data_IF_758401597469
#
_entry.id   IF_758401597469
#
_cell.length_a   1.000
_cell.length_b   1.000
_cell.length_c   1.000
_cell.angle_alpha   90.00
_cell.angle_beta   90.00
_cell.angle_gamma   90.00
#
_symmetry.space_group_name_H-M   'P 1'
#
loop_
_entity.id
_entity.type
_entity.pdbx_description
1 polymer ?
#
# COMPACT_ATOMS: atom_id res chain seq x y z
N UNK A 1 -17.42 10.17 6.02
CA UNK A 1 -16.23 9.42 5.73
C UNK A 1 -16.27 8.02 6.98
N UNK A 2 -16.86 6.89 6.41
CA UNK A 2 -16.65 6.06 6.93
C UNK A 2 -15.50 5.61 7.80
N UNK A 3 -15.10 5.12 8.44
CA UNK A 3 -13.93 4.68 9.26
C UNK A 3 -13.28 3.57 8.21
N UNK A 4 -12.34 3.92 7.84
CA UNK A 4 -11.06 3.27 6.83
C UNK A 4 -11.44 1.74 7.81
N UNK A 5 -12.43 0.50 7.16
CA UNK A 5 -12.17 -0.55 7.50
C UNK A 5 -11.39 -1.70 7.34
N UNK A 6 -10.57 -1.84 6.22
CA UNK A 6 -9.61 -2.54 5.66
C UNK A 6 -8.44 -1.65 5.06
N UNK A 7 -7.47 -2.79 5.24
CA UNK A 7 -6.12 -1.63 5.35
C UNK A 7 -5.80 -3.22 3.74
N UNK A 8 -5.70 -3.24 2.80
CA UNK A 8 -4.67 -3.78 1.36
C UNK A 8 -3.31 -3.72 1.00
N UNK A 9 -2.73 -4.45 0.62
CA UNK A 9 -1.89 -4.52 -0.90
C UNK A 9 -2.08 -4.86 -1.76
N UNK A 10 -2.26 -3.99 -2.86
CA UNK A 10 -2.37 -3.69 -4.23
C UNK A 10 -1.48 -4.34 -4.98
N UNK A 11 -1.44 -5.20 -6.02
CA UNK A 11 -0.52 -5.22 -6.93
C UNK A 11 -1.28 -5.16 -8.22
N UNK A 12 -1.34 -4.62 -8.90
CA UNK A 12 -1.60 -4.09 -10.43
C UNK A 12 -0.58 -4.52 -11.51
N UNK A 13 -0.94 -3.84 -12.62
CA UNK A 13 -0.57 -3.92 -14.15
C UNK A 13 -0.80 -2.92 -15.05
N UNK A 14 -0.27 -1.64 -14.90
CA UNK A 14 -0.51 -0.76 -15.58
C UNK A 14 -0.20 -0.88 -17.11
N UNK A 15 -1.56 -0.16 -17.45
CA UNK A 15 -1.98 -0.45 -18.99
C UNK A 15 -1.13 -0.18 -20.17
N UNK A 16 -0.36 1.14 -19.65
CA UNK A 16 0.06 1.70 -20.80
C UNK A 16 1.95 0.97 -21.00
N UNK A 17 2.54 1.14 -19.74
CA UNK A 17 3.89 0.42 -19.80
C UNK A 17 4.32 -0.74 -19.52
N UNK A 18 3.05 -1.58 -19.02
CA UNK A 18 2.99 -2.58 -18.82
C UNK A 18 3.69 -2.99 -17.51
N UNK A 19 4.21 -2.15 -16.88
CA UNK A 19 5.14 -2.34 -15.31
C UNK A 19 4.33 -3.08 -14.01
N UNK A 20 4.47 -3.27 -12.99
CA UNK A 20 3.87 -3.44 -12.19
C UNK A 20 3.75 -2.12 -10.59
N UNK A 21 2.22 -2.21 -10.61
CA UNK A 21 2.33 -0.89 -9.32
C UNK A 21 2.34 -1.29 -8.09
N UNK A 22 2.70 -1.20 -7.14
CA UNK A 22 2.78 -1.87 -5.57
C UNK A 22 1.86 -0.49 -4.74
N UNK A 23 1.13 -0.66 -4.30
CA UNK A 23 0.21 -0.30 -3.93
C UNK A 23 -0.43 -0.60 -2.16
N UNK A 24 -0.61 0.60 -1.11
CA UNK A 24 -0.87 0.34 0.46
C UNK A 24 -2.42 0.89 0.38
N UNK A 25 -3.75 0.50 0.19
CA UNK A 25 -5.09 1.40 0.28
C UNK A 25 -5.61 1.01 1.12
N UNK A 26 -6.21 1.87 1.82
CA UNK A 26 -7.35 1.69 3.19
C UNK A 26 -8.64 1.88 2.64
N UNK A 27 -9.43 0.79 2.66
CA UNK A 27 -10.92 0.76 1.64
C UNK A 27 -11.92 0.99 3.03
N UNK A 28 -13.23 1.36 2.79
CA UNK A 28 -14.04 1.47 2.96
C UNK A 28 -14.60 -0.02 2.97
N UNK A 29 -16.09 -0.07 3.39
CA UNK A 29 -17.17 -1.11 3.31
C UNK A 29 -17.47 -1.17 1.84
N UNK A 30 -17.29 -0.60 1.25
CA UNK A 30 -18.13 -0.37 -0.26
C UNK A 30 -16.90 -0.92 -0.87
N UNK A 31 -15.49 -0.64 -0.50
CA UNK A 31 -14.47 -1.16 -0.91
C UNK A 31 -14.00 -0.06 -1.83
N UNK A 32 -14.35 1.29 -1.94
CA UNK A 32 -13.65 3.15 -2.46
C UNK A 32 -13.00 3.19 -1.04
N UNK A 33 -11.46 3.73 -1.45
CA UNK A 33 -10.54 4.63 -0.56
C UNK A 33 -9.89 5.04 -0.70
N UNK A 34 -8.73 5.60 -0.57
CA UNK A 34 -7.16 6.24 -0.35
C UNK A 34 -6.14 5.27 -0.48
N UNK A 35 -4.99 5.33 -0.95
CA UNK A 35 -3.63 4.91 -0.62
C UNK A 35 -2.46 5.26 -1.34
N UNK A 36 -1.68 4.61 -0.76
CA UNK A 36 -0.24 5.37 -1.46
C UNK A 36 0.37 4.11 -2.07
N UNK A 37 1.08 5.09 -2.85
CA UNK A 37 1.94 4.02 -4.10
C UNK A 37 3.30 3.61 -3.96
N UNK A 38 3.68 2.75 -3.35
CA UNK A 38 5.15 2.17 -2.44
C UNK A 38 6.05 2.40 -4.39
N UNK A 39 5.78 1.93 -4.79
CA UNK A 39 6.59 1.04 -6.25
C UNK A 39 6.03 1.30 -7.93
N UNK A 40 6.43 1.92 -8.90
CA UNK A 40 5.69 1.78 -10.31
C UNK A 40 5.59 3.09 -10.71
N UNK A 41 5.02 2.96 -11.53
CA UNK A 41 4.38 4.20 -12.65
C UNK A 41 3.02 4.31 -12.01
N UNK A 42 3.24 6.37 -11.88
CA UNK A 42 1.69 6.68 -11.82
C UNK A 42 0.81 6.07 -12.27
N UNK A 43 -0.78 5.84 -11.40
CA UNK A 43 -1.73 5.11 -11.71
C UNK A 43 -2.59 6.61 -13.05
N UNK A 44 -3.12 5.90 -14.47
CA UNK A 44 -3.05 6.67 -15.40
C UNK A 44 -4.71 6.28 -15.59
N UNK A 45 -5.37 5.29 -14.92
CA UNK A 45 -6.89 4.99 -15.05
C UNK A 45 -6.55 3.51 -16.12
N UNK A 46 -5.71 3.03 -16.60
CA UNK A 46 -5.81 1.86 -17.32
C UNK A 46 -5.02 0.46 -16.67
N UNK A 47 -4.91 0.14 -15.38
CA UNK A 47 -3.92 -0.56 -14.59
C UNK A 47 -4.96 -1.50 -14.15
N UNK A 48 -5.19 -2.77 -14.36
CA UNK A 48 -5.40 -3.86 -13.93
C UNK A 48 -4.90 -4.63 -12.44
N UNK A 49 -5.99 -5.35 -11.89
CA UNK A 49 -5.43 -5.40 -10.49
C UNK A 49 -5.01 -7.35 -10.72
N UNK A 50 -4.08 -7.50 -10.19
CA UNK A 50 -3.73 -8.75 -10.60
C UNK A 50 -3.68 -9.38 -8.78
N UNK A 51 -3.20 -9.11 -8.34
CA UNK A 51 -3.20 -9.49 -6.59
C UNK A 51 -4.01 -8.47 -5.48
N UNK A 52 -4.52 -8.72 -4.70
CA UNK A 52 -4.90 -8.39 -3.27
C UNK A 52 -4.99 -9.17 -2.28
N UNK A 53 -4.09 -8.37 -0.90
CA UNK A 53 -4.07 -9.28 -0.18
C UNK A 53 -4.57 -7.77 1.06
N UNK A 54 -4.98 -8.62 2.24
CA UNK A 54 -5.57 -7.62 3.00
C UNK A 54 -4.83 -7.82 4.68
N UNK A 55 -3.97 -7.00 4.88
CA UNK A 55 -3.32 -7.02 6.13
C UNK A 55 -4.24 -6.70 7.48
N UNK A 56 -3.97 -7.75 7.85
CA UNK A 56 -4.66 -8.40 8.99
C UNK A 56 -3.67 -7.34 10.62
N UNK A 57 -4.28 -7.50 11.55
CA UNK A 57 -3.27 -6.68 12.56
C UNK A 57 -2.21 -7.34 12.80
N UNK A 58 -1.50 -8.76 12.73
CA UNK A 58 -0.45 -9.04 12.83
C UNK A 58 0.40 -9.02 11.87
N UNK A 59 -0.19 -8.82 10.28
CA UNK A 59 0.75 -8.04 9.34
C UNK A 59 1.62 -7.07 9.66
N UNK A 60 0.54 -6.16 10.37
CA UNK A 60 0.64 -4.47 10.63
C UNK A 60 2.13 -4.42 11.78
N UNK A 61 1.91 -5.42 12.53
CA UNK A 61 2.41 -5.32 13.93
C UNK A 61 4.27 -5.92 13.48
N UNK A 62 4.12 -7.15 12.62
CA UNK A 62 5.48 -7.33 12.06
C UNK A 62 5.80 -6.31 10.98
N UNK A 63 5.35 -5.71 10.26
CA UNK A 63 5.69 -4.42 9.01
C UNK A 63 6.27 -3.49 9.74
N UNK A 64 5.17 -2.96 10.82
CA UNK A 64 6.10 -1.87 12.03
C UNK A 64 7.14 -2.27 12.59
N UNK A 65 7.40 -3.71 13.44
CA UNK A 65 8.75 -4.25 14.03
C UNK A 65 9.73 -4.57 12.80
N UNK A 66 9.58 -4.60 11.43
CA UNK A 66 10.31 -4.33 10.56
C UNK A 66 10.90 -2.48 10.25
N UNK A 67 10.17 -1.82 10.34
CA UNK A 67 10.44 -0.84 10.06
C UNK A 67 11.05 0.18 10.87
N UNK A 68 10.70 -0.26 12.11
CA UNK A 68 10.74 0.06 13.73
C UNK A 68 12.59 -0.17 13.71
N UNK A 69 12.98 -1.03 13.27
CA UNK A 69 13.82 -1.94 13.49
C UNK A 69 15.03 -1.29 12.21
N UNK A 70 14.51 -0.93 10.85
CA UNK A 70 15.18 -0.34 9.80
C UNK A 70 15.86 1.40 10.20
N UNK A 71 14.42 1.87 10.72
CA UNK A 71 14.35 3.49 10.92
C UNK A 71 14.24 3.80 12.70
N UNK A 72 14.99 3.30 13.31
CA UNK A 72 14.72 3.33 14.61
C UNK A 72 14.27 5.14 15.05
N UNK A 73 13.20 5.35 15.89
CA UNK A 73 12.63 6.98 16.17
C UNK A 73 13.72 7.39 16.84
N UNK A 74 14.02 8.80 16.56
CA UNK A 74 15.08 9.39 16.90
C UNK A 74 16.36 9.68 16.27
N UNK A 75 16.49 8.32 15.49
CA UNK A 75 17.42 8.35 14.31
C UNK A 75 17.12 10.19 13.26
N UNK A 76 17.18 10.99 13.70
CA UNK A 76 17.44 11.75 12.60
C UNK A 76 18.76 11.83 12.43
N UNK A 77 19.08 11.69 10.86
CA UNK A 77 19.97 11.77 10.29
C UNK A 77 20.06 12.06 8.69
N UNK A 78 20.09 13.30 8.49
CA UNK A 78 20.34 13.86 7.02
C UNK A 78 20.69 12.92 5.89
N UNK A 79 19.63 13.54 5.24
CA UNK A 79 19.85 13.73 4.12
C UNK A 79 19.27 15.49 2.86
#
# INVERSE_FOLDING_TARGET
MTDPTRVVIDVDRDGWTKRLQLNISQLDQDGHGWGYRLAGPKYNGSSQRLLRCELTARDAAEIRKALDEAFPEGGASDV
#
